data_IF_537952709759
#
_entry.id   IF_537952709759
#
_cell.length_a   1.000
_cell.length_b   1.000
_cell.length_c   1.000
_cell.angle_alpha   90.00
_cell.angle_beta   90.00
_cell.angle_gamma   90.00
#
_symmetry.space_group_name_H-M   'P 1'
#
loop_
_entity.id
_entity.type
_entity.pdbx_description
1 polymer ?
#
# COMPACT_ATOMS: atom_id res chain seq x y z
N UNK A 1 28.47 55.00 13.17
CA UNK A 1 27.87 54.38 13.70
C UNK A 1 26.76 55.59 14.55
N UNK A 2 25.55 55.30 13.10
CA UNK A 2 24.19 55.46 13.63
C UNK A 2 23.24 54.14 12.68
N UNK A 3 22.52 53.31 14.30
CA UNK A 3 21.25 53.25 14.21
C UNK A 3 20.32 52.82 12.37
N UNK A 4 20.38 51.60 12.33
CA UNK A 4 19.15 51.68 11.55
C UNK A 4 17.81 51.14 12.10
N UNK A 5 16.85 51.64 12.61
CA UNK A 5 15.40 51.25 13.03
C UNK A 5 14.96 50.91 12.20
N UNK A 6 14.54 49.70 11.64
CA UNK A 6 13.36 49.50 10.64
C UNK A 6 11.47 50.08 11.44
N UNK A 7 10.64 50.63 10.28
CA UNK A 7 9.88 51.14 10.80
C UNK A 7 8.87 49.91 10.16
N UNK A 8 7.68 49.59 10.60
CA UNK A 8 6.72 48.86 10.67
C UNK A 8 5.64 48.80 9.78
N UNK A 9 5.29 48.16 8.52
CA UNK A 9 4.74 48.81 7.60
C UNK A 9 3.47 48.45 7.57
N UNK A 10 2.22 49.33 7.12
CA UNK A 10 0.92 49.45 8.31
C UNK A 10 -0.39 48.28 7.60
N UNK A 11 -0.56 47.72 8.83
CA UNK A 11 -1.64 46.90 8.66
C UNK A 11 -2.67 46.49 7.66
N UNK A 12 -2.95 47.93 7.52
CA UNK A 12 -3.84 48.09 6.72
C UNK A 12 -3.65 47.72 4.68
N UNK A 13 -2.52 47.80 4.53
CA UNK A 13 -1.95 47.24 2.97
C UNK A 13 -1.99 45.73 2.77
N UNK A 14 -2.05 44.64 4.49
CA UNK A 14 -1.77 43.37 4.25
C UNK A 14 -3.52 43.10 4.69
N UNK A 15 -4.08 43.81 5.16
CA UNK A 15 -5.72 43.14 5.18
C UNK A 15 -6.27 43.29 3.49
N UNK A 16 -5.89 44.62 3.04
CA UNK A 16 -6.46 44.83 1.62
C UNK A 16 -6.03 43.79 0.54
N UNK A 17 -4.98 43.10 0.85
CA UNK A 17 -4.17 42.15 -0.08
C UNK A 17 -4.79 40.83 0.47
N UNK A 18 -5.26 40.52 1.48
CA UNK A 18 -6.21 39.11 1.61
C UNK A 18 -7.33 39.31 1.19
N UNK A 19 -7.81 40.68 1.53
CA UNK A 19 -9.68 40.52 0.91
C UNK A 19 -9.47 40.59 -0.85
N UNK A 20 -8.54 40.40 -1.47
CA UNK A 20 -8.41 40.27 -2.91
C UNK A 20 -8.35 39.09 -3.49
N UNK A 21 -8.09 38.36 -2.31
CA UNK A 21 -7.19 36.77 -2.01
C UNK A 21 -8.80 35.60 -1.61
N UNK A 22 -10.17 36.70 -1.48
CA UNK A 22 -11.40 36.09 -1.14
C UNK A 22 -12.10 35.64 -1.76
N UNK A 23 -12.06 35.54 -3.26
CA UNK A 23 -13.23 35.41 -4.35
C UNK A 23 -12.77 33.89 -4.71
N UNK A 24 -13.64 32.44 -3.98
CA UNK A 24 -12.87 31.07 -3.76
C UNK A 24 -14.12 31.09 -4.70
N UNK A 25 -13.63 30.70 -6.16
CA UNK A 25 -14.21 30.23 -7.17
C UNK A 25 -14.35 28.70 -6.95
N UNK A 26 -15.93 28.17 -7.39
CA UNK A 26 -15.79 26.71 -7.15
C UNK A 26 -15.52 25.91 -8.04
N UNK A 27 -14.02 25.61 -7.35
CA UNK A 27 -13.30 23.96 -7.75
C UNK A 27 -14.13 23.32 -8.32
N UNK A 28 -14.04 22.49 -9.41
CA UNK A 28 -14.48 21.35 -10.59
C UNK A 28 -13.62 20.42 -9.98
N UNK A 29 -14.38 18.71 -9.97
CA UNK A 29 -13.08 17.96 -9.73
C UNK A 29 -12.74 17.29 -11.18
N UNK A 30 -11.68 17.78 -10.61
CA UNK A 30 -10.71 17.02 -11.96
C UNK A 30 -10.07 18.62 -12.97
N UNK A 31 -9.98 19.66 -12.47
CA UNK A 31 -9.32 20.81 -13.05
C UNK A 31 -8.00 21.07 -12.38
N UNK A 32 -7.16 20.65 -12.99
CA UNK A 32 -5.61 21.11 -12.66
C UNK A 32 -5.48 22.45 -12.39
N UNK A 33 -5.43 23.37 -11.72
CA UNK A 33 -4.57 24.87 -11.60
C UNK A 33 -3.27 24.24 -11.82
N UNK A 34 -2.34 25.30 -12.90
CA UNK A 34 -1.04 25.26 -12.62
C UNK A 34 -0.84 25.58 -11.32
N UNK A 35 0.44 25.28 -11.16
CA UNK A 35 1.03 25.76 -9.24
C UNK A 35 1.40 26.66 -9.61
N UNK A 36 1.06 28.05 -9.44
CA UNK A 36 1.36 29.23 -10.14
C UNK A 36 1.65 30.05 -8.89
N UNK A 37 1.79 29.01 -7.79
CA UNK A 37 3.24 29.67 -6.69
C UNK A 37 4.34 29.82 -6.99
N UNK A 38 4.97 30.89 -7.64
CA UNK A 38 6.20 31.11 -8.18
C UNK A 38 7.64 30.58 -7.34
N UNK A 39 6.98 30.78 -5.69
CA UNK A 39 7.64 30.10 -4.51
C UNK A 39 7.99 28.84 -4.62
N UNK A 40 6.80 28.20 -4.65
CA UNK A 40 7.26 26.42 -5.04
C UNK A 40 7.84 25.78 -6.18
N UNK A 41 7.34 26.47 -7.30
CA UNK A 41 8.48 26.66 -8.70
C UNK A 41 9.73 26.69 -8.68
N UNK A 42 10.02 27.97 -7.61
CA UNK A 42 11.48 28.59 -7.52
C UNK A 42 11.93 27.15 -6.56
N UNK A 43 11.72 26.66 -5.35
CA UNK A 43 12.24 25.61 -4.87
C UNK A 43 12.52 24.63 -5.44
N UNK A 44 11.11 24.03 -6.31
CA UNK A 44 11.47 22.88 -7.10
C UNK A 44 12.90 23.20 -8.64
N UNK A 45 12.69 23.96 -8.80
CA UNK A 45 13.55 24.53 -9.79
C UNK A 45 15.09 24.66 -9.54
N UNK A 46 15.59 24.64 -7.79
CA UNK A 46 15.98 24.77 -7.42
C UNK A 46 16.86 23.51 -7.18
N UNK A 47 16.53 22.83 -7.43
CA UNK A 47 16.67 21.07 -6.74
C UNK A 47 16.74 20.20 -7.88
N UNK A 48 16.32 20.25 -9.17
CA UNK A 48 16.12 19.86 -10.19
C UNK A 48 16.80 20.58 -11.82
N UNK A 49 17.69 19.79 -12.26
CA UNK A 49 18.03 20.45 -13.27
C UNK A 49 17.00 21.31 -14.22
N UNK A 50 16.89 22.40 -14.77
CA UNK A 50 16.09 22.45 -15.20
C UNK A 50 15.41 21.89 -16.96
N UNK A 51 16.06 21.24 -17.54
CA UNK A 51 16.05 20.50 -18.78
C UNK A 51 15.88 18.96 -18.12
N UNK A 52 15.29 18.54 -16.93
CA UNK A 52 14.53 17.34 -16.43
C UNK A 52 13.41 17.78 -16.29
N UNK A 53 13.03 18.95 -15.84
CA UNK A 53 11.93 19.06 -15.73
C UNK A 53 11.09 19.39 -16.50
N UNK A 54 11.28 20.34 -18.11
CA UNK A 54 10.84 20.57 -19.45
C UNK A 54 10.45 19.00 -19.76
N UNK A 55 11.27 18.35 -19.77
CA UNK A 55 11.35 16.68 -20.54
C UNK A 55 10.33 16.18 -19.60
N UNK A 56 10.17 15.97 -18.14
CA UNK A 56 8.80 15.07 -17.30
C UNK A 56 7.30 15.79 -17.92
N UNK A 57 7.72 17.51 -17.78
CA UNK A 57 6.39 18.14 -17.68
C UNK A 57 5.67 17.50 -19.54
N UNK A 58 6.58 17.53 -20.23
CA UNK A 58 6.61 17.06 -21.84
C UNK A 58 5.43 15.87 -22.18
N UNK A 59 6.24 15.00 -21.26
CA UNK A 59 5.81 13.35 -21.11
C UNK A 59 4.66 13.04 -19.89
N UNK A 60 4.24 14.26 -19.08
CA UNK A 60 2.70 14.11 -18.29
C UNK A 60 2.05 14.87 -19.44
N UNK A 61 2.31 15.18 -20.26
CA UNK A 61 1.66 16.16 -21.43
C UNK A 61 1.39 15.11 -22.38
N UNK A 62 2.08 14.99 -22.39
CA UNK A 62 2.05 13.63 -23.61
C UNK A 62 1.09 12.13 -23.48
N UNK A 63 1.49 11.91 -22.17
CA UNK A 63 0.50 11.26 -20.99
C UNK A 63 -0.81 10.97 -21.03
N UNK A 64 -1.01 12.55 -20.49
CA UNK A 64 -2.31 12.90 -20.71
C UNK A 64 -3.11 12.90 -22.51
N UNK A 65 -2.62 13.26 -23.11
CA UNK A 65 -2.84 12.90 -24.51
C UNK A 65 -3.37 11.76 -25.24
N UNK A 66 -3.04 10.79 -24.46
CA UNK A 66 -2.68 9.59 -25.13
C UNK A 66 -4.14 9.08 -24.30
N UNK A 67 -4.52 9.39 -23.15
CA UNK A 67 -5.50 9.00 -22.58
C UNK A 67 -5.86 7.89 -21.61
N UNK A 68 -6.15 7.37 -20.83
CA UNK A 68 -6.66 5.93 -20.69
C UNK A 68 -7.28 4.82 -21.74
N UNK A 69 -6.33 4.15 -21.98
CA UNK A 69 -6.72 2.76 -22.99
C UNK A 69 -6.97 1.47 -22.36
N UNK A 70 -7.04 0.40 -23.22
CA UNK A 70 -7.35 -1.02 -22.28
C UNK A 70 -5.79 -1.49 -21.49
N UNK A 71 -5.01 -0.87 -22.13
CA UNK A 71 -3.62 -1.56 -20.99
C UNK A 71 -3.90 -0.87 -19.53
N UNK A 72 -4.43 0.44 -19.57
CA UNK A 72 -4.76 0.89 -18.20
C UNK A 72 -5.29 -0.05 -17.08
N UNK A 73 -6.53 -0.23 -17.79
CA UNK A 73 -7.71 -0.67 -17.12
C UNK A 73 -6.99 -2.48 -16.62
N UNK A 74 -6.10 -2.94 -17.32
CA UNK A 74 -5.50 -4.38 -17.31
C UNK A 74 -4.49 -4.17 -15.89
N UNK A 75 -3.68 -3.01 -15.99
CA UNK A 75 -2.57 -2.80 -15.04
C UNK A 75 -3.89 -2.47 -13.07
N UNK A 76 -4.47 -2.09 -14.04
CA UNK A 76 -5.65 -1.78 -12.50
C UNK A 76 -6.36 -2.97 -12.29
N UNK A 77 -6.53 -3.94 -13.10
CA UNK A 77 -6.63 -5.13 -12.67
C UNK A 77 -5.72 -6.08 -12.09
N UNK A 78 -4.75 -6.30 -12.21
CA UNK A 78 -3.47 -6.69 -11.98
C UNK A 78 -2.60 -6.29 -10.16
N UNK A 79 -2.92 -4.71 -10.37
CA UNK A 79 -2.32 -4.18 -9.01
C UNK A 79 -3.70 -4.27 -8.16
N UNK A 80 -4.57 -4.53 -8.53
CA UNK A 80 -5.84 -4.34 -7.69
C UNK A 80 -5.92 -5.85 -7.30
N UNK A 81 -5.70 -6.44 -7.96
CA UNK A 81 -5.69 -8.44 -7.69
C UNK A 81 -4.21 -8.22 -6.39
N UNK A 82 -3.30 -7.70 -6.94
CA UNK A 82 -2.18 -7.40 -5.99
C UNK A 82 -2.53 -7.46 -4.42
N UNK A 83 -3.01 -6.11 -4.39
CA UNK A 83 -3.67 -5.19 -3.52
C UNK A 83 -4.44 -6.21 -2.51
N UNK A 84 -5.57 -6.63 -3.06
CA UNK A 84 -6.60 -8.02 -2.89
C UNK A 84 -5.40 -9.42 -1.69
N UNK A 85 -4.51 -9.93 -2.71
CA UNK A 85 -3.42 -10.97 -2.45
C UNK A 85 -2.73 -10.41 -0.93
N UNK A 86 -2.43 -9.01 -0.73
CA UNK A 86 -1.94 -8.36 0.37
C UNK A 86 -2.87 -8.43 1.75
N UNK A 87 -3.97 -8.10 1.31
CA UNK A 87 -4.90 -8.55 2.12
C UNK A 87 -5.65 -9.46 2.78
N UNK A 88 -5.35 -10.75 1.80
CA UNK A 88 -5.19 -12.34 2.44
C UNK A 88 -4.14 -12.28 3.25
N UNK A 89 -3.24 -11.93 3.32
CA UNK A 89 -2.25 -12.45 4.00
C UNK A 89 -2.27 -11.78 5.24
N UNK A 90 -2.32 -10.48 5.65
CA UNK A 90 -2.46 -9.67 6.64
C UNK A 90 -4.22 -10.08 7.27
N UNK A 91 -5.24 -10.08 6.64
CA UNK A 91 -6.43 -10.84 7.58
C UNK A 91 -6.19 -12.29 7.98
N UNK A 92 -5.82 -12.84 6.85
CA UNK A 92 -5.57 -14.40 6.61
C UNK A 92 -5.04 -14.90 7.95
N UNK A 93 -3.45 -14.04 8.62
CA UNK A 93 -2.85 -14.47 10.41
C UNK A 93 -4.12 -14.02 11.05
N UNK A 94 -5.37 -13.57 10.85
CA UNK A 94 -5.87 -13.11 12.19
C UNK A 94 -7.12 -14.76 12.03
N UNK A 95 -7.31 -14.73 10.76
CA UNK A 95 -8.84 -15.82 10.81
C UNK A 95 -8.47 -16.75 11.36
N UNK A 96 -7.02 -17.22 11.14
CA UNK A 96 -6.81 -18.77 11.04
C UNK A 96 -5.82 -18.88 13.21
N UNK A 97 -5.37 -17.39 13.92
CA UNK A 97 -5.35 -17.35 14.95
C UNK A 97 -6.50 -18.31 16.02
N UNK A 98 -7.81 -18.35 16.04
CA UNK A 98 -8.53 -19.26 16.83
C UNK A 98 -8.57 -20.70 16.64
N UNK A 99 -8.19 -21.24 15.29
CA UNK A 99 -8.29 -22.76 15.33
C UNK A 99 -6.47 -23.01 15.61
N UNK A 100 -5.55 -22.21 15.32
CA UNK A 100 -4.17 -22.56 15.91
C UNK A 100 -3.94 -21.91 16.86
N UNK A 101 -4.65 -21.59 17.62
CA UNK A 101 -4.75 -21.14 19.51
C UNK A 101 -5.40 -22.79 20.09
N UNK A 102 -6.46 -23.34 19.39
CA UNK A 102 -6.70 -24.72 20.07
C UNK A 102 -6.00 -26.02 19.92
N UNK A 103 -4.98 -25.46 18.67
CA UNK A 103 -3.96 -26.93 18.11
C UNK A 103 -2.67 -26.52 19.03
N UNK A 104 -2.46 -25.19 19.27
CA UNK A 104 -1.20 -25.14 19.86
C UNK A 104 -1.47 -24.38 21.62
N UNK A 105 -1.46 -25.23 22.45
CA UNK A 105 -1.80 -24.95 23.82
C UNK A 105 -1.27 -24.21 24.77
N UNK A 106 -0.37 -23.45 23.89
CA UNK A 106 0.65 -21.85 24.30
C UNK A 106 -0.05 -20.35 24.18
N UNK A 107 -1.61 -20.40 25.21
CA UNK A 107 -2.38 -18.48 24.39
C UNK A 107 -1.59 -17.60 24.48
N UNK A 108 -0.40 -17.76 25.48
CA UNK A 108 0.74 -16.67 26.05
C UNK A 108 1.35 -16.32 24.43
N UNK A 109 1.37 -17.09 23.12
CA UNK A 109 2.57 -17.24 22.21
C UNK A 109 1.74 -16.73 21.24
N UNK A 110 -0.01 -16.55 20.36
CA UNK A 110 -0.13 -16.32 19.59
C UNK A 110 -0.02 -14.91 19.27
N UNK A 111 0.10 -14.00 19.91
CA UNK A 111 0.29 -12.75 19.63
C UNK A 111 2.05 -12.98 18.49
N UNK A 112 3.12 -13.57 18.87
CA UNK A 112 4.10 -13.33 18.25
C UNK A 112 3.72 -14.29 17.09
N UNK A 113 2.75 -14.44 16.54
CA UNK A 113 2.84 -14.65 15.44
C UNK A 113 2.72 -13.23 14.45
N UNK A 114 1.48 -12.65 14.71
CA UNK A 114 1.53 -10.94 14.24
C UNK A 114 2.60 -10.26 14.76
N UNK A 115 3.45 -10.18 15.69
CA UNK A 115 4.73 -9.66 15.70
C UNK A 115 5.56 -9.98 14.85
N UNK A 116 5.59 -11.48 14.76
CA UNK A 116 6.62 -11.93 13.17
C UNK A 116 6.31 -11.17 12.04
N UNK A 117 4.99 -11.17 11.36
CA UNK A 117 4.52 -11.16 10.15
C UNK A 117 4.67 -9.08 10.33
N UNK A 118 4.46 -8.43 11.19
CA UNK A 118 4.99 -7.09 11.14
C UNK A 118 6.30 -6.88 11.03
N UNK A 119 7.02 -7.41 11.53
CA UNK A 119 8.42 -7.59 11.65
C UNK A 119 9.10 -7.69 10.40
N UNK A 120 8.56 -8.70 9.56
CA UNK A 120 8.92 -9.54 7.91
C UNK A 120 8.46 -8.10 7.21
N UNK A 121 6.98 -7.33 7.72
CA UNK A 121 6.41 -6.85 6.52
C UNK A 121 7.22 -5.39 6.98
N UNK A 122 8.34 -4.75 8.07
CA UNK A 122 9.16 -3.97 8.25
C UNK A 122 10.44 -3.84 6.86
N UNK A 123 11.15 -5.25 7.17
CA UNK A 123 11.93 -5.40 6.23
C UNK A 123 11.46 -5.81 4.94
N UNK A 124 10.59 -6.41 4.40
CA UNK A 124 10.23 -6.04 3.25
C UNK A 124 9.66 -5.31 2.54
N UNK A 125 9.53 -4.10 3.45
CA UNK A 125 9.38 -2.86 3.22
C UNK A 125 10.88 -2.27 2.62
N UNK A 126 11.85 -2.33 3.10
CA UNK A 126 13.33 -1.76 2.53
C UNK A 126 13.71 -2.80 2.18
N UNK A 127 13.98 -3.27 2.12
CA UNK A 127 14.51 -4.76 0.75
C UNK A 127 13.97 -4.56 -0.42
N UNK A 128 12.12 -5.13 -0.35
CA UNK A 128 11.71 -5.00 -1.75
C UNK A 128 11.75 -3.61 -2.56
N UNK A 129 11.69 -2.13 -1.57
CA UNK A 129 11.74 -1.02 -2.29
C UNK A 129 12.97 -0.67 -3.07
N UNK A 130 14.15 -1.42 -2.06
CA UNK A 130 15.41 -1.22 -3.01
C UNK A 130 15.43 -1.57 -4.16
N UNK A 131 15.05 -3.22 -3.85
CA UNK A 131 14.94 -4.20 -4.91
C UNK A 131 14.44 -3.89 -6.30
N UNK A 132 13.38 -3.14 -6.00
CA UNK A 132 12.82 -2.67 -7.21
C UNK A 132 13.28 -1.07 -8.08
N UNK A 133 14.12 -1.04 -7.60
CA UNK A 133 14.80 0.54 -8.53
C UNK A 133 15.95 -0.28 -8.50
N UNK A 134 16.76 -0.91 -8.23
CA UNK A 134 17.54 -1.65 -8.78
C UNK A 134 17.64 -2.79 -10.00
N UNK A 135 16.80 -3.92 -9.54
CA UNK A 135 16.21 -4.93 -11.03
C UNK A 135 15.10 -4.25 -11.76
N UNK A 136 14.15 -3.22 -11.45
CA UNK A 136 13.21 -2.80 -11.98
C UNK A 136 11.45 -3.37 -11.26
N UNK A 137 10.42 -2.07 -11.28
CA UNK A 137 9.45 -2.52 -11.04
C UNK A 137 8.77 -3.76 -11.29
N UNK A 138 8.42 -3.72 -12.31
CA UNK A 138 7.86 -4.93 -12.77
C UNK A 138 8.63 -6.56 -12.37
N UNK A 139 9.72 -6.86 -12.69
CA UNK A 139 10.03 -8.23 -11.85
C UNK A 139 9.49 -8.15 -10.56
N UNK A 140 10.29 -7.12 -9.91
CA UNK A 140 10.04 -6.75 -8.31
C UNK A 140 8.62 -7.54 -7.60
N UNK A 141 7.34 -6.87 -8.59
CA UNK A 141 6.22 -7.25 -8.09
C UNK A 141 5.79 -8.69 -8.16
N UNK A 142 5.98 -9.07 -9.48
CA UNK A 142 6.05 -10.42 -9.62
C UNK A 142 6.73 -11.36 -8.77
N UNK A 143 7.91 -11.18 -8.19
CA UNK A 143 8.87 -11.91 -7.28
C UNK A 143 8.15 -11.87 -5.83
N UNK A 144 7.67 -10.39 -5.42
CA UNK A 144 7.11 -10.48 -4.14
C UNK A 144 5.55 -11.44 -4.30
N UNK A 145 4.87 -11.48 -5.02
CA UNK A 145 3.73 -12.27 -4.95
C UNK A 145 3.99 -13.41 -5.27
N UNK A 146 5.05 -13.85 -5.87
CA UNK A 146 5.17 -15.56 -6.15
C UNK A 146 6.17 -16.25 -4.92
N UNK A 147 6.60 -15.33 -4.59
CA UNK A 147 7.66 -15.50 -3.11
C UNK A 147 6.55 -15.77 -2.04
N UNK A 148 5.74 -14.70 -1.69
CA UNK A 148 4.54 -14.76 -1.14
C UNK A 148 3.63 -15.97 -1.19
N UNK A 149 2.92 -16.31 -1.88
CA UNK A 149 2.50 -17.46 -2.45
C UNK A 149 3.18 -18.89 -2.23
N UNK A 150 4.08 -18.78 -2.57
CA UNK A 150 4.80 -20.62 -1.86
C UNK A 150 5.33 -20.58 -0.58
N UNK A 151 5.73 -19.72 -0.16
CA UNK A 151 5.37 -19.25 1.47
C UNK A 151 4.32 -19.60 2.40
N UNK A 152 3.00 -19.04 1.56
CA UNK A 152 1.78 -18.91 2.06
C UNK A 152 1.09 -20.36 2.12
N UNK A 153 1.87 -21.52 0.98
CA UNK A 153 1.19 -22.67 0.36
C UNK A 153 1.69 -23.43 1.82
N UNK A 154 3.25 -23.13 1.73
CA UNK A 154 3.82 -23.68 3.10
C UNK A 154 3.49 -23.89 4.01
N UNK A 155 3.14 -22.61 4.34
CA UNK A 155 2.12 -22.19 6.15
C UNK A 155 1.09 -23.51 6.32
N UNK A 156 0.47 -23.71 5.37
CA UNK A 156 -0.69 -24.74 5.70
C UNK A 156 -0.40 -25.84 6.01
N UNK A 157 1.24 -26.26 6.12
CA UNK A 157 2.01 -27.49 6.12
C UNK A 157 2.21 -27.61 7.17
N UNK A 158 2.78 -26.50 7.93
CA UNK A 158 3.13 -26.16 9.82
C UNK A 158 2.90 -26.85 10.33
N UNK A 159 3.98 -27.70 11.40
CA UNK A 159 3.49 -28.61 12.43
C UNK A 159 4.22 -27.96 13.45
N UNK A 160 5.11 -27.03 13.89
CA UNK A 160 5.09 -26.19 15.28
C UNK A 160 4.97 -24.91 14.72
N UNK A 161 4.58 -24.28 16.38
CA UNK A 161 4.13 -23.10 16.16
C UNK A 161 5.37 -21.93 15.64
N UNK A 162 6.70 -22.55 16.18
CA UNK A 162 7.81 -21.17 15.52
C UNK A 162 8.20 -21.68 14.20
N UNK A 163 7.56 -22.42 13.38
CA UNK A 163 7.83 -22.82 12.21
C UNK A 163 6.79 -21.65 11.32
N UNK A 164 5.39 -21.86 12.11
CA UNK A 164 4.48 -21.16 11.88
C UNK A 164 4.60 -19.57 11.49
N UNK A 165 5.53 -18.60 12.78
CA UNK A 165 5.86 -17.82 13.10
C UNK A 165 6.69 -17.29 11.88
N UNK A 166 8.08 -18.27 11.83
CA UNK A 166 9.21 -18.21 10.64
C UNK A 166 8.18 -18.12 9.12
N UNK A 167 7.62 -18.54 9.09
CA UNK A 167 6.68 -18.84 7.44
C UNK A 167 6.08 -17.65 7.53
N UNK A 168 5.54 -16.99 8.43
CA UNK A 168 4.51 -15.86 8.58
C UNK A 168 5.42 -15.03 8.15
N UNK A 169 6.80 -14.54 8.83
CA UNK A 169 7.22 -13.27 8.72
C UNK A 169 8.14 -13.81 7.56
N UNK A 170 7.97 -14.39 7.14
CA UNK A 170 8.79 -14.79 5.40
C UNK A 170 7.46 -13.88 4.31
N UNK A 171 6.41 -14.46 4.64
CA UNK A 171 5.35 -13.90 3.81
C UNK A 171 4.92 -12.29 3.93
N UNK A 172 4.90 -11.84 5.28
CA UNK A 172 5.27 -10.53 5.67
C UNK A 172 6.35 -9.85 5.09
N UNK A 173 7.40 -10.41 4.91
CA UNK A 173 8.83 -9.98 3.96
C UNK A 173 7.68 -9.50 2.42
N UNK A 174 7.21 -10.53 1.81
CA UNK A 174 6.64 -10.42 0.31
C UNK A 174 5.62 -9.20 0.47
N UNK A 175 4.79 -9.13 1.56
CA UNK A 175 3.05 -8.53 1.81
C UNK A 175 3.83 -6.46 2.08
N UNK A 176 4.78 -6.92 2.89
CA UNK A 176 5.47 -5.22 3.22
C UNK A 176 6.19 -4.65 1.92
N UNK A 177 6.69 -5.60 0.93
CA UNK A 177 7.53 -4.74 -0.36
C UNK A 177 6.10 -4.93 -1.22
N UNK A 178 5.26 -5.24 -1.65
CA UNK A 178 4.38 -5.14 -2.46
C UNK A 178 3.32 -4.42 -2.89
N UNK A 179 2.74 -4.06 -1.13
CA UNK A 179 2.09 -2.86 -1.39
C UNK A 179 2.43 -1.67 -1.79
N UNK A 180 4.16 -0.99 -1.65
CA UNK A 180 4.44 0.31 -2.05
C UNK A 180 5.15 -0.06 -3.78
N UNK A 181 5.69 -0.88 -3.81
CA UNK A 181 6.24 -1.66 -5.62
C UNK A 181 4.89 -1.25 -6.23
N UNK A 182 3.52 -1.68 -5.86
CA UNK A 182 2.52 -1.80 -6.79
C UNK A 182 1.85 -0.31 -7.17
N UNK A 183 1.93 0.41 -6.18
CA UNK A 183 1.18 1.75 -5.66
C UNK A 183 2.26 2.15 -7.03
N UNK A 184 3.56 2.59 -6.90
CA UNK A 184 4.30 3.39 -7.55
C UNK A 184 4.48 2.59 -9.35
N UNK A 185 4.51 1.43 -9.30
CA UNK A 185 4.48 1.17 -10.57
C UNK A 185 2.90 1.64 -11.54
N UNK A 186 1.98 1.56 -10.72
CA UNK A 186 0.81 1.76 -11.24
C UNK A 186 0.42 3.44 -11.48
N UNK A 187 1.24 4.07 -10.73
CA UNK A 187 1.12 5.46 -10.87
C UNK A 187 2.04 6.15 -11.80
N UNK A 188 3.20 5.32 -12.34
CA UNK A 188 4.02 5.36 -13.53
C UNK A 188 4.00 5.48 -14.53
N UNK A 189 2.14 4.61 -14.76
CA UNK A 189 1.57 4.38 -16.16
C UNK A 189 0.07 5.14 -16.12
N UNK A 190 -0.32 5.43 -15.36
CA UNK A 190 -1.50 6.48 -15.13
C UNK A 190 -1.66 7.50 -15.18
N UNK A 191 -2.29 8.42 -16.04
CA UNK A 191 -2.36 9.34 -16.54
C UNK A 191 -2.90 10.89 -15.33
N UNK A 192 -2.23 12.14 -15.32
CA UNK A 192 -2.75 12.66 -13.71
C UNK A 192 -4.08 12.42 -13.43
N UNK A 193 -5.08 12.73 -14.42
CA UNK A 193 -6.08 12.91 -14.47
C UNK A 193 -7.07 12.15 -13.85
N UNK A 194 -6.22 10.43 -13.74
CA UNK A 194 -6.86 9.59 -13.68
C UNK A 194 -6.24 8.74 -12.36
N UNK A 195 -5.61 9.90 -11.01
CA UNK A 195 -4.85 9.33 -10.08
C UNK A 195 -6.05 8.81 -9.05
N UNK A 196 -7.26 8.86 -9.33
CA UNK A 196 -8.31 8.85 -8.54
C UNK A 196 -8.77 7.20 -8.46
N UNK A 197 -8.26 6.67 -9.47
CA UNK A 197 -8.08 4.80 -9.67
C UNK A 197 -7.05 4.75 -8.17
N UNK A 198 -6.37 5.03 -8.00
CA UNK A 198 -5.58 5.01 -6.60
C UNK A 198 -6.28 4.43 -5.38
N UNK A 199 -7.64 5.51 -5.08
CA UNK A 199 -7.88 5.79 -4.25
C UNK A 199 -9.33 4.37 -4.55
N UNK A 200 -9.58 4.37 -5.32
CA UNK A 200 -10.65 2.77 -5.83
C UNK A 200 -9.73 1.62 -5.75
N UNK A 201 -8.86 1.46 -5.32
CA UNK A 201 -7.63 0.14 -4.78
C UNK A 201 -8.24 -0.26 -3.85
N UNK A 202 -8.75 0.70 -2.70
CA UNK A 202 -8.91 0.61 -1.57
C UNK A 202 -10.60 -0.10 -1.42
N UNK A 203 -10.87 -0.50 -2.27
CA UNK A 203 -12.41 -1.15 -2.85
C UNK A 203 -11.92 -2.48 -2.91
N UNK A 204 -10.53 -2.59 -3.67
CA UNK A 204 -10.06 -4.12 -4.18
C UNK A 204 -9.30 -5.03 -2.71
N UNK A 205 -9.15 -3.55 -1.53
CA UNK A 205 -8.66 -4.32 -0.55
C UNK A 205 -9.83 -4.49 0.55
N UNK A 206 -11.08 -3.72 0.33
CA UNK A 206 -12.14 -4.05 0.85
C UNK A 206 -12.61 -5.30 0.71
N UNK A 207 -12.74 -5.88 -0.75
CA UNK A 207 -13.05 -7.21 -1.69
C UNK A 207 -12.47 -8.14 -1.54
N UNK A 208 -11.05 -8.03 -1.18
CA UNK A 208 -10.24 -8.91 -0.52
C UNK A 208 -10.55 -9.46 1.21
N UNK A 209 -11.00 -8.33 2.05
CA UNK A 209 -11.66 -8.68 3.22
C UNK A 209 -12.81 -9.63 3.63
N UNK A 210 -14.00 -9.25 2.72
CA UNK A 210 -15.16 -9.55 2.04
C UNK A 210 -14.94 -11.57 2.36
N UNK A 211 -13.65 -11.31 1.02
CA UNK A 211 -13.28 -13.05 0.39
C UNK A 211 -12.68 -13.64 1.39
N UNK A 212 -11.85 -13.21 1.90
CA UNK A 212 -10.88 -14.12 3.47
C UNK A 212 -11.81 -14.22 4.42
N UNK A 213 -13.16 -13.58 4.47
CA UNK A 213 -13.65 -13.71 6.14
C UNK A 213 -14.59 -14.61 5.50
N UNK A 214 -15.44 -14.57 4.16
CA UNK A 214 -16.17 -15.82 3.73
C UNK A 214 -15.88 -17.01 3.91
N UNK A 215 -14.48 -16.94 3.04
CA UNK A 215 -13.68 -18.72 3.25
C UNK A 215 -13.35 -18.96 4.17
N UNK A 216 -12.89 -17.87 5.33
CA UNK A 216 -12.85 -18.15 6.83
C UNK A 216 -13.84 -19.02 7.28
N UNK A 217 -15.49 -18.36 7.48
CA UNK A 217 -15.98 -18.44 7.62
C UNK A 217 -16.72 -19.85 7.24
N UNK A 218 -16.68 -20.23 6.06
CA UNK A 218 -16.73 -21.79 5.19
C UNK A 218 -15.68 -22.76 5.72
N UNK A 219 -14.73 -22.31 6.06
CA UNK A 219 -13.85 -23.57 6.70
C UNK A 219 -14.04 -23.73 8.40
N UNK A 220 -13.88 -22.35 8.47
CA UNK A 220 -13.79 -22.54 10.46
C UNK A 220 -15.37 -23.61 10.66
N UNK A 221 -16.34 -23.36 9.69
CA UNK A 221 -17.29 -23.92 10.15
C UNK A 221 -17.82 -24.93 10.19
N UNK A 222 -17.34 -25.54 9.06
CA UNK A 222 -17.08 -27.13 8.35
C UNK A 222 -16.04 -27.83 8.95
N UNK A 223 -14.94 -27.52 9.61
CA UNK A 223 -13.41 -27.91 9.60
C UNK A 223 -12.87 -27.46 10.74
N UNK A 224 -13.19 -26.90 11.44
CA UNK A 224 -13.15 -26.34 13.10
C UNK A 224 -13.64 -27.77 13.89
N UNK A 225 -12.84 -27.77 15.57
CA UNK A 225 -13.59 -28.02 16.09
C UNK A 225 -14.56 -27.26 16.69
N UNK A 226 -15.49 -27.96 17.37
CA UNK A 226 -17.24 -27.24 17.92
C UNK A 226 -16.73 -27.25 19.39
N UNK A 227 -15.52 -28.20 19.87
CA UNK A 227 -15.15 -27.87 21.53
C UNK A 227 -13.35 -27.62 21.24
N UNK A 228 -13.45 -26.68 22.87
CA UNK A 228 -12.11 -26.10 22.44
C UNK A 228 -10.81 -27.20 23.43
N UNK A 229 -11.75 -28.52 24.09
CA UNK A 229 -10.97 -29.00 24.70
C UNK A 229 -10.36 -30.10 25.02
N UNK A 230 -10.62 -30.63 23.77
CA UNK A 230 -9.98 -31.78 23.05
C UNK A 230 -10.22 -31.56 21.37
N UNK A 231 -9.16 -30.69 21.10
CA UNK A 231 -9.34 -30.74 19.81
C UNK A 231 -8.24 -31.33 18.79
N UNK A 232 -7.90 -32.60 18.33
CA UNK A 232 -6.85 -33.05 17.66
C UNK A 232 -7.14 -32.11 16.68
N UNK A 233 -5.59 -32.59 15.60
CA UNK A 233 -5.06 -32.03 14.61
C UNK A 233 -5.85 -32.89 13.46
N UNK A 234 -6.64 -34.26 13.57
CA UNK A 234 -7.28 -35.05 12.83
C UNK A 234 -8.80 -34.07 12.81
N UNK A 235 -8.81 -33.64 13.29
CA UNK A 235 -10.16 -32.94 13.30
C UNK A 235 -10.61 -30.98 13.37
N UNK A 236 -9.06 -30.97 13.01
CA UNK A 236 -8.96 -29.52 12.93
C UNK A 236 -7.99 -29.11 11.36
N UNK A 237 -8.69 -29.57 10.33
CA UNK A 237 -8.18 -29.63 9.13
C UNK A 237 -8.43 -27.95 8.73
N UNK A 238 -8.78 -27.02 9.44
CA UNK A 238 -9.55 -25.92 9.12
C UNK A 238 -8.73 -24.73 9.08
N UNK A 239 -7.58 -25.13 9.49
CA UNK A 239 -6.12 -23.81 9.89
C UNK A 239 -4.83 -23.77 8.75
#
# INVERSE_FOLDING_TARGET
MPDITEAPLPKETIAKKLEHSSTASSVDPGETLPVEDSAVRDFYSSAVNESYRLKSELIAEHLSAIGTGRFQWYLFAVNGCGWMVDNFWSQGITAVRPPVGNEFTDIGRLSFSSVAYYVGLIIGAFLWGTLADVIGRKPAFNFTILYGGIFACASAGAQNFTAFCALWAVIGTAAGGNVPVDSIVFLEFIPQSHQWLLVTLSAWWNLGQVIVSLLAWVFLANFACSDPTNCTRQDNMGW
#
